data_IF_498774934366
#
_entry.id   IF_498774934366
#
_cell.length_a   1.000
_cell.length_b   1.000
_cell.length_c   1.000
_cell.angle_alpha   90.00
_cell.angle_beta   90.00
_cell.angle_gamma   90.00
#
_symmetry.space_group_name_H-M   'P 1'
#
loop_
_entity.id
_entity.type
_entity.pdbx_description
1 polymer ?
#
# COMPACT_ATOMS: atom_id res chain seq x y z
N UNK A 1 -7.20 13.06 4.78
CA UNK A 1 -7.14 13.71 6.18
C UNK A 1 -7.30 12.01 6.78
N UNK A 2 -6.43 12.55 7.82
CA UNK A 2 -6.17 11.38 9.27
C UNK A 2 -6.00 12.05 10.25
N UNK A 3 -6.68 11.07 11.71
CA UNK A 3 -6.68 11.57 12.73
C UNK A 3 -5.58 10.49 13.26
N UNK A 4 -4.94 10.91 14.77
CA UNK A 4 -3.93 10.07 15.27
C UNK A 4 -4.60 8.52 15.50
N UNK A 5 -3.92 7.08 15.50
CA UNK A 5 -4.17 6.25 15.97
C UNK A 5 -5.20 5.30 14.31
N UNK A 6 -5.33 6.08 13.84
CA UNK A 6 -6.17 5.33 12.53
C UNK A 6 -4.84 4.52 11.82
N UNK A 7 -5.40 3.41 11.15
CA UNK A 7 -4.77 2.41 10.40
C UNK A 7 -5.26 1.94 9.54
N UNK A 8 -5.04 1.77 8.08
CA UNK A 8 -5.20 1.01 6.41
C UNK A 8 -4.42 -0.31 6.75
N UNK A 9 -4.82 -0.98 6.29
CA UNK A 9 -4.53 -2.43 6.57
C UNK A 9 -3.89 -2.55 5.40
N UNK A 10 -3.05 -3.44 5.13
CA UNK A 10 -2.21 -4.02 4.00
C UNK A 10 -3.16 -4.01 2.74
N UNK A 11 -2.62 -3.26 1.88
CA UNK A 11 -3.41 -3.38 0.33
C UNK A 11 -3.03 -2.98 -0.89
N UNK A 12 -3.31 -2.73 -2.14
CA UNK A 12 -2.60 -2.48 -3.47
C UNK A 12 -3.77 -1.83 -3.99
N UNK A 13 -3.15 -0.20 -4.36
CA UNK A 13 -4.09 0.59 -4.87
C UNK A 13 -4.74 0.09 -6.05
N UNK A 14 -5.95 0.42 -6.26
CA UNK A 14 -7.05 0.54 -7.18
C UNK A 14 -6.38 0.30 -8.76
N UNK A 15 -6.58 -0.83 -9.17
CA UNK A 15 -6.10 -0.94 -11.02
C UNK A 15 -4.57 -0.98 -10.90
N UNK A 16 -3.82 -1.22 -9.82
CA UNK A 16 -2.44 -1.49 -9.61
C UNK A 16 -1.75 0.15 -10.60
N UNK A 17 -2.09 1.38 -9.81
CA UNK A 17 -2.44 2.22 -10.14
C UNK A 17 -0.88 2.50 -9.14
N UNK A 18 0.20 3.34 -9.81
CA UNK A 18 0.70 4.22 -8.59
C UNK A 18 0.38 5.12 -8.39
N UNK A 19 1.10 5.79 -7.11
CA UNK A 19 0.86 6.84 -5.89
C UNK A 19 1.99 7.81 -5.29
N UNK A 20 1.41 8.98 -5.40
CA UNK A 20 2.33 10.24 -5.17
C UNK A 20 1.50 11.05 -4.21
N UNK A 21 2.37 11.28 -2.79
CA UNK A 21 2.04 11.49 -1.50
C UNK A 21 2.82 12.50 -1.26
N UNK A 22 2.38 13.68 -0.62
CA UNK A 22 2.77 14.45 0.20
C UNK A 22 1.87 15.27 1.08
N UNK A 23 3.00 15.14 2.17
CA UNK A 23 2.61 15.27 3.94
C UNK A 23 2.91 16.97 3.88
N UNK A 24 1.42 17.57 3.92
CA UNK A 24 1.32 18.89 4.17
C UNK A 24 1.83 18.99 5.70
N UNK A 25 0.97 18.68 6.35
CA UNK A 25 1.35 18.42 7.88
C UNK A 25 0.83 17.16 8.22
N UNK A 26 1.85 16.94 9.76
CA UNK A 26 1.61 15.45 10.57
C UNK A 26 3.01 15.24 10.24
N UNK A 27 2.29 14.03 10.09
CA UNK A 27 3.38 12.36 10.28
C UNK A 27 2.67 11.02 9.24
N UNK A 28 3.38 10.30 8.47
CA UNK A 28 2.89 8.75 8.60
C UNK A 28 3.83 7.80 8.40
N UNK A 29 3.50 6.74 8.57
CA UNK A 29 4.13 5.46 8.60
C UNK A 29 3.87 4.49 7.54
N UNK A 30 4.59 3.63 7.01
CA UNK A 30 4.25 2.81 6.03
C UNK A 30 4.98 1.75 5.91
N UNK A 31 4.27 0.44 5.92
CA UNK A 31 5.11 -0.69 5.27
C UNK A 31 5.18 -0.77 4.26
N UNK A 32 5.81 -1.66 3.69
CA UNK A 32 6.38 -1.73 2.36
C UNK A 32 6.59 -2.99 1.78
N UNK A 33 5.85 -3.63 0.76
CA UNK A 33 6.66 -4.94 0.49
C UNK A 33 6.78 -4.81 -0.98
N UNK A 34 7.48 -5.29 -1.62
CA UNK A 34 8.17 -5.66 -2.89
C UNK A 34 6.57 -6.49 -3.69
N UNK A 35 6.09 -6.25 -4.95
CA UNK A 35 5.20 -6.85 -5.53
C UNK A 35 6.14 -8.00 -6.60
N UNK A 36 7.16 -9.10 -5.87
CA UNK A 36 7.81 -9.85 -6.28
C UNK A 36 6.07 -11.17 -6.29
N UNK A 37 6.05 -12.05 -7.48
CA UNK A 37 5.44 -13.24 -7.85
C UNK A 37 4.80 -13.52 -6.58
N UNK A 38 6.12 -13.82 -5.64
CA UNK A 38 5.56 -14.68 -4.34
C UNK A 38 4.83 -13.67 -3.15
N UNK A 39 5.23 -12.36 -3.24
CA UNK A 39 4.27 -11.80 -2.40
C UNK A 39 2.69 -11.25 -2.35
N UNK A 40 2.69 -11.42 -4.11
CA UNK A 40 1.41 -11.40 -4.60
C UNK A 40 0.60 -12.61 -4.50
N UNK A 41 0.79 -14.12 -4.52
CA UNK A 41 0.62 -14.91 -3.67
C UNK A 41 -0.20 -15.14 -2.68
N UNK A 42 0.77 -14.50 -1.66
CA UNK A 42 0.52 -14.43 -0.50
C UNK A 42 -0.33 -13.46 0.00
N UNK A 43 -0.75 -12.12 -0.51
CA UNK A 43 -1.40 -11.35 -0.89
C UNK A 43 -2.57 -11.84 -1.04
N UNK A 44 -3.00 -12.22 -2.19
CA UNK A 44 -4.44 -12.74 -2.25
C UNK A 44 -4.75 -14.08 -1.68
N UNK A 45 -3.86 -14.53 -1.30
CA UNK A 45 -4.08 -15.79 -0.08
C UNK A 45 -4.53 -15.21 1.09
N UNK A 46 -3.96 -14.44 1.53
CA UNK A 46 -4.49 -13.46 2.68
C UNK A 46 -5.77 -12.79 2.40
N UNK A 47 -6.11 -12.04 1.17
CA UNK A 47 -7.08 -11.51 1.32
C UNK A 47 -8.44 -12.70 1.07
N UNK A 48 -8.23 -13.86 0.19
CA UNK A 48 -9.15 -14.46 0.04
C UNK A 48 -9.48 -15.36 1.60
N UNK A 49 -8.69 -15.23 2.79
CA UNK A 49 -8.84 -15.96 4.19
C UNK A 49 -9.83 -15.43 4.75
N UNK A 50 -9.93 -14.11 4.52
CA UNK A 50 -11.07 -13.66 5.54
C UNK A 50 -10.09 -13.50 6.98
N UNK A 51 -8.50 -13.33 7.63
CA UNK A 51 -8.36 -13.65 8.45
C UNK A 51 -7.55 -12.03 8.30
N UNK A 52 -7.81 -11.41 7.84
CA UNK A 52 -7.24 -10.19 7.60
C UNK A 52 -7.14 -9.26 9.03
N UNK A 53 -8.13 -9.35 10.10
CA UNK A 53 -7.94 -9.13 11.10
C UNK A 53 -7.33 -9.55 12.00
N UNK A 54 -6.32 -10.66 11.92
CA UNK A 54 -5.66 -11.59 12.85
C UNK A 54 -4.38 -11.75 12.36
N UNK A 55 -3.72 -11.36 11.11
CA UNK A 55 -2.54 -11.98 10.53
C UNK A 55 -2.15 -10.39 9.95
N UNK A 56 -1.05 -9.76 10.79
CA UNK A 56 -0.10 -8.92 10.01
C UNK A 56 0.17 -9.45 9.32
N UNK A 57 0.03 -8.86 7.36
CA UNK A 57 1.14 -9.64 6.33
C UNK A 57 1.92 -8.91 6.34
N UNK A 58 2.58 -7.78 6.97
CA UNK A 58 4.15 -7.86 6.90
C UNK A 58 5.31 -8.85 7.63
N UNK A 59 4.90 -9.78 8.89
CA UNK A 59 5.44 -10.73 9.60
C UNK A 59 5.09 -12.21 8.30
N UNK A 60 4.59 -12.00 7.13
CA UNK A 60 4.43 -13.38 6.17
C UNK A 60 5.55 -13.05 5.39
N UNK A 61 5.82 -12.42 4.84
CA UNK A 61 7.06 -12.10 3.96
C UNK A 61 8.58 -12.01 4.58
N UNK A 62 9.04 -11.88 3.49
CA UNK A 62 10.66 -12.14 3.64
C UNK A 62 11.21 -10.76 4.28
N UNK A 63 11.21 -9.59 3.75
CA UNK A 63 11.33 -7.90 3.61
C UNK A 63 9.71 -7.27 3.59
N UNK A 64 10.13 -6.85 4.80
CA UNK A 64 8.89 -5.43 4.98
C UNK A 64 9.53 -4.52 5.35
N UNK A 65 9.62 -3.04 4.51
CA UNK A 65 10.37 -2.16 4.89
C UNK A 65 9.25 -0.69 5.64
N UNK A 66 9.80 -0.30 7.24
CA UNK A 66 8.96 0.63 7.46
C UNK A 66 9.80 1.76 7.20
N UNK A 67 8.91 2.78 6.46
CA UNK A 67 9.29 4.10 6.60
C UNK A 67 8.61 5.07 7.49
N UNK A 68 9.13 5.96 7.63
CA UNK A 68 8.26 7.39 7.93
C UNK A 68 8.29 8.26 7.47
N UNK A 69 7.13 9.40 6.98
CA UNK A 69 6.93 10.20 6.21
C UNK A 69 6.85 11.39 7.14
N UNK A 70 7.92 12.34 7.32
CA UNK A 70 7.86 14.03 8.20
C UNK A 70 7.11 14.70 7.01
N UNK A 71 6.60 16.34 7.21
CA UNK A 71 5.70 17.24 7.43
C UNK A 71 7.06 17.66 5.99
N UNK A 72 6.41 17.63 4.99
CA UNK A 72 7.45 18.31 3.73
C UNK A 72 8.16 17.09 2.53
N UNK A 73 7.40 15.99 3.07
CA UNK A 73 8.24 14.97 1.91
C UNK A 73 7.32 14.71 1.22
N UNK A 74 7.68 14.27 -0.05
CA UNK A 74 6.86 13.53 -1.34
C UNK A 74 7.18 12.40 -1.41
N UNK A 75 6.19 11.37 -1.66
CA UNK A 75 6.79 9.47 -1.79
C UNK A 75 5.77 9.24 -2.51
N UNK A 76 6.89 8.40 -3.56
CA UNK A 76 6.02 7.81 -4.55
C UNK A 76 6.09 6.17 -4.42
N UNK A 77 5.02 6.12 -4.82
CA UNK A 77 4.66 4.51 -4.67
C UNK A 77 4.39 3.79 -6.24
N UNK A 78 5.45 2.77 -6.51
CA UNK A 78 5.26 2.01 -7.72
C UNK A 78 4.00 1.72 -8.20
N UNK A 79 3.57 0.94 -9.12
CA UNK A 79 2.25 0.20 -9.56
C UNK A 79 2.56 -1.50 -8.69
N UNK A 80 1.79 -1.92 -8.32
CA UNK A 80 1.41 -2.98 -7.27
C UNK A 80 2.22 -3.31 -6.05
N UNK A 81 2.67 -2.32 -5.63
CA UNK A 81 3.48 -2.49 -3.98
C UNK A 81 2.19 -2.73 -3.22
N UNK A 82 2.35 -3.74 -2.14
CA UNK A 82 1.61 -3.83 -1.33
C UNK A 82 2.13 -3.01 0.20
N UNK A 83 1.21 -2.47 0.99
CA UNK A 83 1.42 -1.61 1.57
C UNK A 83 0.09 -1.28 2.87
N UNK A 84 0.53 -0.94 3.75
CA UNK A 84 0.08 -0.70 5.23
C UNK A 84 0.35 1.08 5.72
N UNK A 85 -0.58 1.77 5.77
CA UNK A 85 -0.45 2.89 6.28
C UNK A 85 -0.93 3.38 7.70
N UNK A 86 -0.03 3.14 8.86
CA UNK A 86 -0.44 4.35 10.27
C UNK A 86 -0.47 5.61 10.17
N UNK A 87 -1.02 6.43 11.33
CA UNK A 87 -0.99 8.24 10.88
C UNK A 87 -0.73 8.29 12.70
N UNK A 88 0.50 8.50 13.17
CA UNK A 88 0.83 8.81 14.66
C UNK A 88 0.71 9.98 15.21
N UNK A 89 -0.04 10.99 14.19
CA UNK A 89 -0.48 12.44 14.74
C UNK A 89 -1.20 13.06 13.61
N UNK A 90 -2.38 13.63 14.08
CA UNK A 90 -3.22 14.14 13.23
C UNK A 90 -2.60 14.68 12.12
N UNK A 91 -3.17 14.09 10.93
CA UNK A 91 -2.15 14.44 9.38
C UNK A 91 -3.22 15.35 8.73
N UNK A 92 -2.70 16.05 6.91
CA UNK A 92 -3.40 16.09 6.21
C UNK A 92 -2.05 16.14 5.43
N UNK A 93 -2.48 15.03 4.30
CA UNK A 93 -1.68 15.25 3.48
C UNK A 93 -2.67 15.14 1.65
N UNK A 94 -1.89 15.48 0.30
CA UNK A 94 -2.34 15.58 -0.62
C UNK A 94 -1.86 14.41 -1.26
N UNK A 95 -2.06 13.69 -2.39
CA UNK A 95 -1.78 13.22 -3.03
C UNK A 95 -2.91 12.59 -4.58
N UNK A 96 -2.44 11.22 -5.24
CA UNK A 96 -3.31 11.09 -6.07
C UNK A 96 -2.58 9.51 -7.21
N UNK A 97 -3.15 8.81 -7.26
CA UNK A 97 -3.13 7.63 -8.34
C UNK A 97 -3.34 7.96 -9.72
N UNK A 98 -1.91 7.39 -10.35
CA UNK A 98 -1.49 7.69 -11.50
C UNK A 98 -1.18 5.90 -12.26
N UNK A 99 -1.93 5.63 -13.85
CA UNK A 99 -1.89 5.01 -14.67
C UNK A 99 -1.09 5.54 -15.81
N UNK A 100 0.45 4.69 -15.94
CA UNK A 100 1.63 4.84 -16.72
C UNK A 100 1.80 3.76 -17.76
N UNK A 101 2.60 4.19 -18.57
CA UNK A 101 2.94 3.31 -19.94
C UNK A 101 4.03 1.94 -19.41
N UNK A 102 4.74 2.70 -18.58
CA UNK A 102 5.90 2.39 -18.00
C UNK A 102 6.05 0.83 -17.24
N UNK A 103 4.71 0.29 -16.94
CA UNK A 103 4.40 -0.73 -16.16
C UNK A 103 3.19 -1.21 -16.27
N UNK A 104 2.70 -1.23 -17.45
CA UNK A 104 0.99 -1.54 -17.81
C UNK A 104 1.23 -3.29 -17.57
N UNK A 105 2.09 -4.23 -17.71
CA UNK A 105 1.77 -5.48 -17.22
C UNK A 105 1.65 -6.00 -15.94
N UNK A 106 2.30 -5.48 -14.66
CA UNK A 106 1.76 -4.89 -12.94
C UNK A 106 0.82 -4.49 -12.96
N UNK A 107 0.38 -3.45 -13.80
CA UNK A 107 -1.38 -2.94 -13.62
C UNK A 107 -2.13 -3.67 -13.74
N UNK A 108 -1.66 -4.27 -15.39
CA UNK A 108 -2.82 -5.54 -15.95
C UNK A 108 -3.19 -6.98 -14.73
N UNK A 109 -1.95 -7.23 -14.08
CA UNK A 109 -2.06 -7.94 -13.23
C UNK A 109 -2.69 -8.15 -12.04
N UNK A 110 -2.41 -6.17 -11.37
CA UNK A 110 -3.23 -6.10 -10.12
C UNK A 110 -4.76 -5.97 -10.05
N UNK A 111 -4.87 -5.78 -11.53
CA UNK A 111 -6.49 -5.73 -11.88
C UNK A 111 -7.50 -7.31 -11.90
N UNK A 112 -6.64 -8.37 -12.58
CA UNK A 112 -6.99 -9.66 -12.43
C UNK A 112 -7.12 -9.96 -11.30
N UNK A 113 -5.87 -9.46 -10.37
CA UNK A 113 -6.12 -10.44 -8.60
C UNK A 113 -7.48 -9.45 -8.03
N UNK A 114 -7.42 -8.12 -8.51
CA UNK A 114 -9.16 -7.56 -7.83
C UNK A 114 -10.25 -8.29 -8.09
N UNK A 115 -10.19 -9.07 -10.13
CA UNK A 115 -11.23 -9.51 -10.20
C UNK A 115 -11.59 -11.19 -9.93
N UNK A 116 -10.46 -11.50 -9.28
CA UNK A 116 -10.38 -12.92 -8.35
C UNK A 116 -10.90 -12.87 -6.53
N UNK A 117 -10.20 -11.81 -6.50
CA UNK A 117 -10.46 -11.01 -4.80
C UNK A 117 -12.00 -10.30 -4.40
N UNK A 118 -13.14 -10.62 -5.85
CA UNK A 118 -14.35 -9.99 -4.94
C UNK A 118 -15.24 -10.96 -4.19
#
# INVERSE_FOLDING_TARGET
>A
MSVKGCFTDFHIDFGGTSVWYHVFRGKKIFWLIPPTLHNLELYEEWVLSGKQSDIFLGDRVEQCQRIELTQGYTFFIPSGWIHAVYTPVDSLVFGGNILHSFNVPMQLRIHEIEDRTR
#
